data_IF_879050081970
#
_entry.id   IF_879050081970
#
_cell.length_a   1.000
_cell.length_b   1.000
_cell.length_c   1.000
_cell.angle_alpha   90.00
_cell.angle_beta   90.00
_cell.angle_gamma   90.00
#
_symmetry.space_group_name_H-M   'P 1'
#
loop_
_entity.id
_entity.type
_entity.pdbx_description
1 polymer ?
#
# COMPACT_ATOMS: atom_id res chain seq x y z
N UNK A 1 26.75 -0.07 -9.16
CA UNK A 1 25.98 -0.36 -7.83
C UNK A 1 24.77 1.14 -8.58
N UNK A 2 23.43 1.14 -8.65
CA UNK A 2 22.72 2.10 -8.36
C UNK A 2 22.64 2.69 -7.64
N UNK A 3 23.07 3.69 -7.04
CA UNK A 3 22.23 4.23 -5.48
C UNK A 3 20.66 4.60 -6.04
N UNK A 4 20.02 3.59 -5.24
CA UNK A 4 18.34 3.81 -4.88
C UNK A 4 18.30 4.63 -4.11
N UNK A 5 17.53 5.66 -4.09
CA UNK A 5 17.16 6.89 -2.83
C UNK A 5 15.79 7.04 -2.99
N UNK A 6 15.16 5.72 -3.00
CA UNK A 6 13.56 5.56 -2.26
C UNK A 6 13.08 5.25 -1.14
N UNK A 7 11.93 5.13 -0.95
CA UNK A 7 11.46 4.25 0.07
C UNK A 7 9.50 3.68 -0.34
N UNK A 8 9.74 2.94 0.69
CA UNK A 8 8.05 2.07 0.23
C UNK A 8 7.21 3.24 0.26
N UNK A 9 6.09 3.20 -0.40
CA UNK A 9 5.13 4.26 -0.44
C UNK A 9 5.70 5.65 -1.47
N UNK A 10 6.75 5.32 -1.93
CA UNK A 10 7.21 6.24 -3.30
C UNK A 10 6.80 6.44 -4.93
N UNK A 11 6.52 7.00 -5.08
CA UNK A 11 6.10 6.70 -6.67
C UNK A 11 7.37 7.06 -7.20
N UNK A 12 8.20 6.17 -8.26
CA UNK A 12 9.17 6.06 -8.70
C UNK A 12 9.18 5.60 -10.22
N UNK A 13 9.57 6.54 -11.32
CA UNK A 13 9.98 6.17 -12.34
C UNK A 13 11.43 5.17 -12.53
N UNK A 14 11.25 4.05 -13.09
CA UNK A 14 12.14 3.25 -13.34
C UNK A 14 12.66 3.13 -15.01
N UNK A 15 14.00 3.18 -15.28
CA UNK A 15 14.39 2.75 -16.85
C UNK A 15 14.98 1.21 -16.59
N UNK A 16 14.13 0.16 -17.07
CA UNK A 16 14.77 -1.05 -17.24
C UNK A 16 15.76 -0.84 -18.80
N UNK A 17 16.12 -1.95 -19.20
CA UNK A 17 16.78 -2.15 -20.37
C UNK A 17 16.24 -1.86 -21.54
N UNK A 18 14.77 -2.32 -21.75
CA UNK A 18 14.44 -1.82 -22.61
C UNK A 18 12.95 -1.06 -22.58
N UNK A 19 12.27 -0.68 -21.67
CA UNK A 19 11.36 0.32 -21.56
C UNK A 19 11.59 0.91 -20.13
N UNK A 20 10.39 1.58 -19.77
CA UNK A 20 10.38 2.41 -18.63
C UNK A 20 9.26 2.44 -18.07
N UNK A 21 9.01 2.34 -16.72
CA UNK A 21 7.56 2.28 -16.17
C UNK A 21 7.27 3.23 -14.76
N UNK A 22 6.09 3.51 -14.61
CA UNK A 22 6.51 4.50 -13.66
C UNK A 22 5.52 3.46 -12.25
N UNK A 23 6.06 3.22 -11.33
CA UNK A 23 5.25 2.79 -10.27
C UNK A 23 4.96 3.24 -8.49
N UNK A 24 4.56 2.04 -7.88
CA UNK A 24 4.51 3.11 -6.42
C UNK A 24 5.50 1.65 -6.01
N UNK A 25 6.54 1.61 -4.98
CA UNK A 25 7.30 1.22 -4.53
C UNK A 25 6.80 0.53 -3.53
N UNK A 26 6.55 -1.26 -3.09
CA UNK A 26 6.18 -1.36 -2.02
C UNK A 26 7.28 -2.07 -0.76
N UNK A 27 6.43 -2.49 -0.44
CA UNK A 27 7.56 -3.44 0.87
C UNK A 27 8.11 -4.85 0.92
N UNK A 28 9.29 -5.40 0.52
CA UNK A 28 9.10 -6.60 0.36
C UNK A 28 10.18 -7.41 1.05
N UNK A 29 10.43 -8.60 1.18
CA UNK A 29 10.82 -9.43 2.42
C UNK A 29 12.40 -10.13 1.36
N UNK A 30 12.40 -9.70 0.36
CA UNK A 30 13.21 -9.76 -1.04
C UNK A 30 14.00 -8.87 -1.37
N UNK A 31 15.94 -9.07 -0.99
CA UNK A 31 16.71 -8.00 -0.76
C UNK A 31 16.62 -7.45 -2.25
N UNK A 32 17.00 -8.77 -3.22
CA UNK A 32 17.57 -8.12 -4.53
C UNK A 32 16.60 -7.83 -5.24
N UNK A 33 15.30 -7.73 -5.05
CA UNK A 33 13.91 -7.80 -6.02
C UNK A 33 13.42 -6.24 -5.52
N UNK A 34 13.09 -5.27 -6.49
CA UNK A 34 12.38 -4.25 -6.17
C UNK A 34 10.71 -4.52 -6.35
N UNK A 35 9.93 -4.61 -5.26
CA UNK A 35 8.71 -4.94 -5.62
C UNK A 35 7.74 -3.56 -5.86
N UNK A 36 7.15 -3.34 -6.92
CA UNK A 36 6.32 -2.25 -7.44
C UNK A 36 4.62 -2.83 -7.55
N UNK A 37 3.97 -1.73 -7.26
CA UNK A 37 2.71 -2.01 -7.91
C UNK A 37 2.71 -0.88 -9.01
N UNK A 38 1.89 -1.19 -10.09
CA UNK A 38 1.75 -0.74 -11.87
C UNK A 38 0.34 -0.49 -11.43
N UNK A 39 0.53 1.08 -12.09
CA UNK A 39 -1.17 1.62 -12.23
C UNK A 39 -1.79 0.59 -13.05
N UNK A 40 -1.57 -0.29 -13.23
CA UNK A 40 -3.14 -1.21 -13.87
C UNK A 40 -3.45 -2.01 -12.31
N UNK A 41 -2.90 -1.74 -10.96
CA UNK A 41 -2.87 -2.60 -9.75
C UNK A 41 -1.93 -3.73 -9.56
N UNK A 42 -1.64 -4.34 -10.93
CA UNK A 42 -0.66 -5.79 -10.28
C UNK A 42 0.48 -4.91 -9.69
N UNK A 43 0.96 -6.09 -8.69
CA UNK A 43 2.40 -6.01 -8.10
C UNK A 43 3.44 -7.04 -9.22
N UNK A 44 4.26 -6.40 -9.36
CA UNK A 44 5.62 -6.86 -9.65
C UNK A 44 6.76 -7.02 -9.31
N UNK A 45 7.61 -7.79 -9.47
CA UNK A 45 9.09 -7.86 -8.71
C UNK A 45 10.08 -7.57 -9.86
N UNK A 46 11.12 -6.57 -9.48
CA UNK A 46 12.15 -5.58 -10.45
C UNK A 46 13.49 -6.51 -9.93
N UNK A 47 14.12 -7.18 -10.64
CA UNK A 47 15.63 -7.46 -10.09
C UNK A 47 16.55 -6.12 -10.01
N UNK A 48 16.85 -6.11 -9.33
CA UNK A 48 17.96 -4.52 -9.05
C UNK A 48 18.56 -4.42 -9.93
N UNK A 49 19.04 -5.72 -10.32
CA UNK A 49 20.51 -5.61 -11.46
C UNK A 49 19.57 -5.11 -12.89
N UNK A 50 18.44 -5.20 -13.09
CA UNK A 50 17.91 -5.14 -14.30
C UNK A 50 17.50 -3.18 -14.42
N UNK A 51 17.88 -2.74 -13.09
CA UNK A 51 17.43 -1.19 -12.96
C UNK A 51 18.94 -0.33 -13.51
N UNK A 52 18.39 0.39 -14.79
CA UNK A 52 19.38 1.13 -15.32
C UNK A 52 19.29 2.36 -14.29
N UNK A 53 18.46 2.78 -13.99
CA UNK A 53 18.02 4.35 -12.83
C UNK A 53 16.46 4.25 -12.48
N UNK A 54 16.36 4.66 -11.40
CA UNK A 54 15.07 4.91 -11.14
C UNK A 54 15.45 6.84 -10.26
N UNK A 55 13.90 7.30 -10.45
CA UNK A 55 14.02 8.98 -9.98
C UNK A 55 12.53 8.57 -9.27
N UNK A 56 12.27 9.64 -8.18
CA UNK A 56 11.44 9.90 -7.43
C UNK A 56 10.37 10.60 -8.06
N UNK A 57 9.15 10.92 -8.35
CA UNK A 57 8.20 11.41 -8.85
C UNK A 57 7.38 12.06 -7.81
N UNK A 58 6.61 12.65 -8.10
CA UNK A 58 5.62 13.60 -6.87
C UNK A 58 4.11 12.58 -6.96
N UNK A 59 4.41 12.49 -5.69
CA UNK A 59 2.44 11.63 -5.28
C UNK A 59 1.72 12.47 -5.25
N UNK A 60 0.50 12.86 -5.85
CA UNK A 60 -0.80 13.06 -5.77
C UNK A 60 -1.32 12.34 -4.14
N UNK A 61 -0.93 13.16 -3.16
CA UNK A 61 -1.75 12.59 -1.66
C UNK A 61 -2.83 13.32 -1.45
N UNK A 62 -4.02 12.41 -1.58
CA UNK A 62 -5.14 12.60 -1.34
C UNK A 62 -5.64 12.04 -0.12
N UNK A 63 -5.66 12.90 0.74
CA UNK A 63 -6.13 13.26 2.24
C UNK A 63 -7.51 12.10 2.03
N UNK A 64 -8.03 11.31 2.69
CA UNK A 64 -9.02 10.64 3.07
C UNK A 64 -9.55 11.11 4.61
N UNK A 65 -10.57 11.81 4.17
CA UNK A 65 -11.09 12.41 5.73
C UNK A 65 -12.17 11.58 6.15
N UNK A 66 -11.57 11.49 7.46
CA UNK A 66 -12.29 10.47 8.56
C UNK A 66 -13.70 10.77 8.57
N UNK A 67 -14.32 10.21 8.19
CA UNK A 67 -15.77 10.58 8.01
C UNK A 67 -16.18 10.00 9.36
N UNK A 68 -17.00 10.54 10.29
CA UNK A 68 -17.25 10.24 12.04
C UNK A 68 -18.68 9.74 11.63
N UNK A 69 -18.49 8.51 11.73
CA UNK A 69 -20.28 8.17 11.89
C UNK A 69 -21.25 7.70 13.16
N UNK A 70 -22.13 8.21 13.65
CA UNK A 70 -23.61 8.21 14.46
C UNK A 70 -23.39 6.52 14.49
N UNK A 71 -23.75 5.27 15.32
CA UNK A 71 -23.98 4.75 15.22
C UNK A 71 -25.49 4.57 16.26
N UNK A 72 -26.62 4.21 15.20
CA UNK A 72 -28.19 4.31 15.67
C UNK A 72 -28.24 3.47 16.48
N UNK A 73 -28.99 3.47 17.68
CA UNK A 73 -29.10 2.95 18.74
C UNK A 73 -30.72 2.40 18.49
N UNK A 74 -31.09 0.97 18.27
CA UNK A 74 -32.72 0.94 17.69
C UNK A 74 -33.00 0.48 19.51
N UNK A 75 -34.34 1.03 19.80
CA UNK A 75 -34.70 0.48 21.03
C UNK A 75 -34.99 -1.25 21.60
N UNK A 76 -35.21 -1.56 22.05
CA UNK A 76 -35.44 -2.90 22.47
C UNK A 76 -34.59 -4.01 22.18
N UNK A 77 -33.30 -3.74 22.00
CA UNK A 77 -32.15 -4.63 22.09
C UNK A 77 -31.33 -4.72 23.25
N UNK A 78 -31.16 -5.40 23.56
CA UNK A 78 -29.86 -6.02 24.81
C UNK A 78 -28.13 -5.22 24.18
N UNK A 79 -27.83 -5.54 25.52
CA UNK A 79 -26.44 -4.72 24.93
C UNK A 79 -25.11 -5.94 24.88
N UNK A 80 -24.40 -5.66 23.80
CA UNK A 80 -23.75 -7.20 23.66
C UNK A 80 -22.02 -6.46 24.05
N UNK A 81 -21.00 -6.91 24.54
CA UNK A 81 -19.38 -6.45 24.33
C UNK A 81 -18.83 -7.31 23.84
N UNK A 82 -18.11 -6.59 22.98
CA UNK A 82 -16.91 -7.16 21.78
C UNK A 82 -15.80 -6.78 22.56
N UNK A 83 -15.24 -8.41 23.05
CA UNK A 83 -13.36 -7.72 23.71
C UNK A 83 -12.29 -8.35 22.65
N UNK A 84 -11.55 -7.79 22.02
CA UNK A 84 -10.50 -7.74 21.16
C UNK A 84 -9.41 -8.31 21.58
N UNK A 85 -8.80 -9.60 21.88
CA UNK A 85 -7.69 -10.36 22.21
C UNK A 85 -6.89 -10.55 20.99
N UNK A 86 -7.27 -9.86 19.45
CA UNK A 86 -5.97 -10.00 18.55
C UNK A 86 -6.85 -10.37 17.13
N UNK A 87 -7.68 -11.62 17.76
CA UNK A 87 -8.83 -12.10 16.84
C UNK A 87 -9.21 -11.24 15.56
N UNK A 88 -9.12 -10.88 14.63
CA UNK A 88 -9.62 -9.88 13.43
C UNK A 88 -11.12 -10.37 13.41
N UNK A 89 -12.11 -9.69 13.57
CA UNK A 89 -13.24 -10.02 12.92
C UNK A 89 -14.02 -8.86 11.79
N UNK A 90 -13.13 -7.84 11.67
CA UNK A 90 -13.30 -6.57 10.90
C UNK A 90 -11.92 -6.38 10.49
N UNK A 91 -12.05 -5.65 9.00
CA UNK A 91 -10.99 -5.32 8.42
C UNK A 91 -11.36 -4.50 7.51
N UNK A 92 -10.25 -3.37 7.04
CA UNK A 92 -10.75 -2.27 6.01
C UNK A 92 -9.34 -2.62 5.02
N UNK A 93 -9.86 -2.92 3.84
CA UNK A 93 -9.05 -2.95 2.46
C UNK A 93 -8.75 -1.89 2.08
N UNK A 94 -7.54 -1.33 1.87
CA UNK A 94 -6.90 -0.30 0.97
C UNK A 94 -6.28 -0.70 -0.33
N UNK A 95 -7.55 -0.89 -1.42
CA UNK A 95 -7.44 -0.77 -2.89
C UNK A 95 -5.67 -0.20 -3.51
N UNK A 96 -5.47 0.70 -3.08
CA UNK A 96 -4.29 1.10 -3.80
C UNK A 96 -3.13 0.33 -3.58
N UNK A 97 -2.92 0.69 -2.17
CA UNK A 97 -1.94 0.07 -1.77
C UNK A 97 -1.72 -2.12 -1.75
N UNK A 98 -2.90 -2.29 -1.94
CA UNK A 98 -3.33 -4.00 -1.35
C UNK A 98 -3.20 -4.06 -0.17
N UNK A 99 -2.93 -3.33 0.83
CA UNK A 99 -3.26 -3.00 2.62
C UNK A 99 -4.05 -4.07 3.01
N UNK A 100 -3.76 -4.50 4.15
CA UNK A 100 -5.46 -5.14 4.77
C UNK A 100 -5.02 -3.85 6.26
N UNK A 101 -6.20 -3.29 7.24
CA UNK A 101 -5.79 -2.84 8.02
C UNK A 101 -6.56 -3.50 8.83
N UNK A 102 -6.75 -3.88 10.02
CA UNK A 102 -8.01 -4.24 11.23
C UNK A 102 -8.56 -3.05 11.39
N UNK A 103 -9.76 -3.25 11.93
CA UNK A 103 -10.70 -2.35 12.27
C UNK A 103 -10.73 -1.73 13.64
N UNK A 104 -9.73 -2.07 14.42
CA UNK A 104 -9.69 -1.85 15.95
C UNK A 104 -9.19 -0.73 16.34
#
# INVERSE_FOLDING_TARGET
MVELSFSHGDEVRFRLAKEELDAVVLESSEKDIVLVKLSSGYNIGIPKENILFARKIPRKRIVEEKKEFALPKKEGLGSIGIIATGGTIASRLDYKTGGVKPLS
#
